data_IF_925762773633
#
_entry.id   IF_925762773633
#
_cell.length_a   1.000
_cell.length_b   1.000
_cell.length_c   1.000
_cell.angle_alpha   90.00
_cell.angle_beta   90.00
_cell.angle_gamma   90.00
#
_symmetry.space_group_name_H-M   'P 1'
#
loop_
_entity.id
_entity.type
_entity.pdbx_description
1 polymer ?
#
# COMPACT_ATOMS: atom_id res chain seq x y z
N UNK A 1 6.31 -15.48 -8.02
CA UNK A 1 6.31 -14.22 -6.96
C UNK A 1 5.31 -13.60 -8.14
N UNK A 2 6.23 -12.93 -9.76
CA UNK A 2 5.23 -12.63 -10.33
C UNK A 2 4.07 -13.27 -10.88
N UNK A 3 4.44 -14.12 -11.38
CA UNK A 3 2.91 -15.38 -12.02
C UNK A 3 2.30 -15.58 -11.04
N UNK A 4 2.15 -15.62 -9.92
CA UNK A 4 1.16 -16.01 -8.48
C UNK A 4 0.39 -14.75 -8.21
N UNK A 5 1.14 -13.46 -8.27
CA UNK A 5 0.62 -12.14 -8.41
C UNK A 5 -0.45 -11.62 -9.39
N UNK A 6 -0.14 -12.10 -10.81
CA UNK A 6 -1.17 -11.90 -11.40
C UNK A 6 -2.45 -12.51 -11.62
N UNK A 7 -2.05 -13.90 -11.14
CA UNK A 7 -3.23 -15.18 -11.05
C UNK A 7 -4.01 -14.41 -9.45
N UNK A 8 -3.78 -13.93 -8.45
CA UNK A 8 -4.20 -13.31 -7.68
C UNK A 8 -4.97 -11.98 -8.28
N UNK A 9 -4.51 -11.01 -8.97
CA UNK A 9 -5.36 -10.13 -9.94
C UNK A 9 -6.38 -10.73 -10.69
N UNK A 10 -6.69 -11.76 -11.03
CA UNK A 10 -7.31 -12.47 -12.19
C UNK A 10 -8.48 -13.01 -10.90
N UNK A 11 -8.26 -13.62 -9.99
CA UNK A 11 -9.15 -14.06 -9.31
C UNK A 11 -10.08 -12.93 -8.16
N UNK A 12 -9.02 -11.50 -8.18
CA UNK A 12 -9.66 -10.72 -7.81
C UNK A 12 -10.94 -9.99 -8.46
N UNK A 13 -10.29 -10.41 -9.94
CA UNK A 13 -11.81 -9.84 -10.73
C UNK A 13 -12.71 -10.63 -11.39
N UNK A 14 -12.44 -12.04 -10.97
CA UNK A 14 -13.17 -12.77 -11.22
C UNK A 14 -14.20 -13.10 -9.82
N UNK A 15 -14.19 -12.60 -8.82
CA UNK A 15 -15.50 -12.66 -7.90
C UNK A 15 -16.57 -12.09 -8.13
N UNK A 16 -16.33 -11.01 -8.57
CA UNK A 16 -17.79 -10.54 -9.54
C UNK A 16 -18.79 -9.81 -8.04
N UNK A 17 -19.46 -9.92 -7.82
CA UNK A 17 -20.26 -9.32 -6.72
C UNK A 17 -19.97 -9.76 -5.26
N UNK A 18 -18.81 -10.54 -4.98
CA UNK A 18 -18.78 -11.49 -3.77
C UNK A 18 -17.38 -10.53 -3.32
N UNK A 19 -16.58 -9.61 -3.70
CA UNK A 19 -15.54 -8.85 -3.87
C UNK A 19 -15.77 -7.72 -2.53
N UNK A 20 -16.81 -7.59 -2.24
CA UNK A 20 -17.30 -6.83 -0.86
C UNK A 20 -16.82 -7.77 0.66
N UNK A 21 -17.12 -9.26 0.49
CA UNK A 21 -16.63 -10.27 1.37
C UNK A 21 -15.61 -10.37 1.59
N UNK A 22 -14.75 -10.14 0.27
CA UNK A 22 -13.55 -10.53 0.86
C UNK A 22 -12.19 -9.26 1.09
N UNK A 23 -12.78 -7.96 1.11
CA UNK A 23 -12.07 -6.97 1.44
C UNK A 23 -11.45 -6.97 2.16
N UNK A 24 -11.83 -6.90 3.70
CA UNK A 24 -10.87 -7.77 4.66
C UNK A 24 -9.46 -8.18 4.93
N UNK A 25 -9.99 -9.01 4.03
CA UNK A 25 -8.70 -10.35 3.94
C UNK A 25 -8.02 -10.71 3.05
N UNK A 26 -8.45 -9.27 1.87
CA UNK A 26 -7.82 -9.34 0.63
C UNK A 26 -6.95 -8.55 0.75
N UNK A 27 -7.04 -7.35 1.14
CA UNK A 27 -5.84 -5.99 1.88
C UNK A 27 -4.72 -6.13 1.76
N UNK A 28 -4.23 -7.18 3.00
CA UNK A 28 -2.90 -8.12 3.48
C UNK A 28 -2.48 -8.49 2.20
N UNK A 29 -2.95 -9.66 1.24
CA UNK A 29 -2.34 -10.02 0.29
C UNK A 29 -1.63 -9.16 -1.03
N UNK A 30 -2.86 -8.25 -0.84
CA UNK A 30 -3.13 -7.35 -2.29
C UNK A 30 -1.70 -6.67 -2.26
N UNK A 31 -1.91 -6.05 -0.77
CA UNK A 31 -0.46 -5.16 -0.47
C UNK A 31 0.64 -5.48 -0.46
N UNK A 32 0.96 -7.01 0.28
CA UNK A 32 2.48 -7.41 -0.01
C UNK A 32 2.81 -8.25 -1.48
N UNK A 33 1.42 -7.70 -2.40
CA UNK A 33 2.36 -8.12 -3.63
C UNK A 33 2.51 -7.02 -4.15
N UNK A 34 2.10 -5.86 -3.80
CA UNK A 34 2.42 -4.41 -4.24
C UNK A 34 3.39 -3.73 -3.87
N UNK A 35 4.13 -4.03 -2.87
CA UNK A 35 5.42 -4.27 -2.27
C UNK A 35 6.41 -4.33 -2.98
N UNK A 36 6.13 -5.49 -3.46
CA UNK A 36 7.41 -6.57 -4.07
C UNK A 36 8.26 -5.34 -5.36
N UNK A 37 9.65 -5.51 -5.68
CA UNK A 37 9.92 -4.17 -5.58
C UNK A 37 9.94 -4.74 -7.85
N UNK A 38 9.26 -5.01 -8.05
CA UNK A 38 8.74 -5.33 -9.51
C UNK A 38 7.62 -4.38 -10.42
N UNK A 39 7.94 -2.64 -11.18
CA UNK A 39 7.54 -2.00 -11.83
C UNK A 39 6.25 -2.53 -12.11
N UNK A 40 6.06 -3.18 -13.34
CA UNK A 40 5.31 -4.07 -13.67
C UNK A 40 3.73 -4.75 -13.02
N UNK A 41 4.55 -5.26 -11.79
CA UNK A 41 3.77 -5.96 -11.21
C UNK A 41 2.82 -4.89 -10.37
N UNK A 42 3.31 -3.77 -9.71
CA UNK A 42 3.35 -2.91 -9.00
C UNK A 42 2.16 -2.10 -9.90
N UNK A 43 2.27 -1.88 -11.33
CA UNK A 43 1.18 -0.99 -12.05
C UNK A 43 -0.14 -1.92 -12.10
N UNK A 44 0.23 -3.31 -12.30
CA UNK A 44 -1.13 -4.06 -12.60
C UNK A 44 -1.85 -4.47 -10.98
N UNK A 45 -1.75 -4.58 -9.94
CA UNK A 45 -1.58 -4.44 -8.84
C UNK A 45 -2.32 -3.68 -7.65
N UNK A 46 -1.46 -2.79 -8.11
CA UNK A 46 -2.16 -1.32 -7.12
C UNK A 46 -3.57 -0.67 -7.74
N UNK A 47 -3.84 -1.10 -8.95
CA UNK A 47 -5.45 -0.48 -9.32
C UNK A 47 -6.54 -1.35 -8.66
N UNK A 48 -6.50 -2.76 -7.84
CA UNK A 48 -7.06 -3.26 -7.41
C UNK A 48 -7.30 -2.43 -6.20
N UNK A 49 -6.42 -1.65 -5.51
CA UNK A 49 -7.30 -0.92 -4.18
C UNK A 49 -8.17 0.00 -4.89
N UNK A 50 -8.04 0.92 -6.16
CA UNK A 50 -9.01 1.56 -6.16
C UNK A 50 -10.48 0.71 -6.58
N UNK A 51 -10.58 -0.36 -6.65
CA UNK A 51 -11.35 -1.07 -7.15
C UNK A 51 -12.16 -1.95 -5.72
N UNK A 52 -11.30 -2.30 -5.15
CA UNK A 52 -11.87 -2.08 -3.55
C UNK A 52 -12.72 -0.91 -3.04
N UNK A 53 -12.04 -0.01 -3.15
CA UNK A 53 -12.68 1.49 -2.97
C UNK A 53 -13.91 1.48 -3.27
N UNK A 54 -14.14 1.13 -4.83
CA UNK A 54 -15.46 1.22 -5.39
C UNK A 54 -16.27 0.66 -5.37
N UNK A 55 -16.25 -0.94 -4.73
CA UNK A 55 -16.98 -1.84 -4.31
C UNK A 55 -17.07 -1.34 -3.10
N UNK A 56 -16.35 -1.11 -2.07
CA UNK A 56 -17.30 -1.00 -0.59
C UNK A 56 -18.43 0.09 -0.65
N UNK A 57 -17.66 1.21 -1.82
CA UNK A 57 -18.73 2.48 -1.11
C UNK A 57 -19.70 2.48 -2.57
N UNK A 58 -19.87 1.27 -3.53
CA UNK A 58 -20.87 0.77 -3.86
C UNK A 58 -22.51 0.54 -2.76
N UNK A 59 -21.92 -0.46 -2.14
CA UNK A 59 -22.09 -1.03 -1.48
C UNK A 59 -23.06 -0.13 -0.14
N UNK A 60 -21.96 0.22 0.52
CA UNK A 60 -22.20 1.17 2.22
C UNK A 60 -22.54 2.71 1.62
N UNK A 61 -21.71 3.35 0.72
CA UNK A 61 -21.52 4.86 0.47
C UNK A 61 -20.23 4.96 1.06
N UNK A 62 -19.20 4.11 1.42
CA UNK A 62 -18.05 4.92 2.39
C UNK A 62 -17.20 3.65 2.05
N UNK A 63 -15.74 4.00 2.13
CA UNK A 63 -15.02 3.11 1.84
C UNK A 63 -13.76 2.63 3.09
N UNK A 64 -14.56 3.12 4.44
CA UNK A 64 -13.89 3.12 5.80
C UNK A 64 -12.94 1.61 6.34
N UNK A 65 -14.07 0.90 6.11
CA UNK A 65 -13.48 -0.56 5.86
C UNK A 65 -11.81 -1.23 5.31
N UNK A 66 -12.05 -0.88 4.01
CA UNK A 66 -11.07 -0.97 3.31
C UNK A 66 -9.81 0.16 3.57
N UNK A 67 -10.37 1.50 4.08
CA UNK A 67 -9.41 2.54 4.34
C UNK A 67 -8.84 2.18 6.05
N UNK A 68 -9.33 1.70 6.95
CA UNK A 68 -8.63 1.14 7.99
C UNK A 68 -7.88 -0.24 7.62
N UNK A 69 -8.21 -1.10 7.21
CA UNK A 69 -7.29 -2.27 6.86
C UNK A 69 -5.78 -1.98 6.21
N UNK A 70 -6.24 -1.23 4.75
CA UNK A 70 -5.14 -0.65 4.46
C UNK A 70 -3.98 0.12 4.99
N UNK A 71 -4.22 1.01 6.19
CA UNK A 71 -3.49 1.81 6.75
C UNK A 71 -2.71 0.38 7.85
N UNK A 72 -3.95 -0.12 8.55
CA UNK A 72 -2.93 -0.88 9.35
C UNK A 72 -2.39 -1.77 8.97
N UNK A 73 -2.64 -2.34 7.89
CA UNK A 73 -1.32 -3.86 7.22
C UNK A 73 -0.26 -2.66 6.76
N UNK A 74 -0.42 -1.53 6.06
CA UNK A 74 0.97 -0.36 5.97
C UNK A 74 1.48 -0.21 6.89
N UNK A 75 1.22 0.18 8.28
CA UNK A 75 2.36 0.53 9.05
C UNK A 75 2.97 -1.37 9.56
N UNK A 76 2.39 -2.07 9.31
CA UNK A 76 2.86 -3.54 9.24
C UNK A 76 3.99 -3.55 9.02
N UNK A 77 3.74 -3.74 7.58
CA UNK A 77 4.52 -3.67 6.66
C UNK A 77 5.93 -3.27 6.32
N UNK A 78 5.53 -1.90 6.21
CA UNK A 78 6.50 -0.93 6.42
C UNK A 78 7.63 -1.20 7.69
N UNK A 79 7.11 -1.35 9.01
CA UNK A 79 8.08 -1.46 9.83
C UNK A 79 8.59 -2.72 9.61
N UNK A 80 8.36 -3.44 8.98
CA UNK A 80 8.86 -4.91 8.50
C UNK A 80 9.65 -4.98 7.62
N UNK A 81 10.38 -3.66 7.74
CA UNK A 81 11.35 -3.00 6.60
C UNK A 81 10.97 -3.34 5.11
N UNK A 82 9.38 -3.28 4.41
CA UNK A 82 8.92 -3.18 3.28
C UNK A 82 8.72 -1.97 2.34
N UNK A 83 8.57 -1.70 1.26
CA UNK A 83 8.02 -0.57 0.75
C UNK A 83 9.36 0.34 0.42
N UNK A 84 9.18 0.98 -0.90
CA UNK A 84 10.58 2.13 -0.99
C UNK A 84 9.76 3.28 -1.57
N UNK A 85 10.44 4.38 -2.19
CA UNK A 85 10.24 6.01 -2.98
C UNK A 85 9.17 5.29 -4.12
N UNK A 86 9.70 4.74 -4.44
CA UNK A 86 9.25 4.19 -6.00
C UNK A 86 7.56 3.76 -5.70
N UNK A 87 7.28 2.65 -4.83
CA UNK A 87 5.70 2.81 -4.84
C UNK A 87 5.80 3.30 -3.74
N UNK A 88 5.41 4.50 -3.06
CA UNK A 88 4.87 5.40 -2.63
C UNK A 88 4.53 6.35 -4.13
N UNK A 89 5.41 6.57 -4.95
CA UNK A 89 5.08 7.18 -6.01
C UNK A 89 4.07 6.46 -7.07
N UNK A 90 3.82 5.56 -7.05
CA UNK A 90 3.41 4.53 -8.12
C UNK A 90 2.17 4.89 -7.61
N UNK A 91 1.81 4.28 -6.38
CA UNK A 91 0.44 4.26 -5.27
C UNK A 91 -0.28 5.72 -5.33
N UNK A 92 0.58 6.98 -5.37
CA UNK A 92 0.12 8.05 -5.45
C UNK A 92 -0.48 8.60 -7.09
N UNK A 93 0.50 8.12 -7.50
CA UNK A 93 -0.10 8.48 -9.50
C UNK A 93 -1.21 7.98 -9.84
N UNK A 94 -1.14 6.51 -9.78
CA UNK A 94 -2.45 5.24 -10.09
C UNK A 94 -3.41 5.78 -9.56
N UNK A 95 -3.67 5.74 -8.24
CA UNK A 95 -4.85 5.98 -7.34
C UNK A 95 -5.68 7.39 -7.79
N UNK A 96 -4.40 8.12 -7.42
CA UNK A 96 -5.13 10.02 -7.81
C UNK A 96 -6.18 9.60 -9.22
N UNK A 97 -4.68 9.02 -10.08
CA UNK A 97 -5.34 9.50 -11.44
C UNK A 97 -6.62 8.47 -11.48
N UNK A 98 -7.64 7.21 -10.74
CA UNK A 98 -8.46 6.69 -11.16
C UNK A 98 -9.51 7.42 -9.80
N UNK A 99 -9.11 7.84 -9.14
CA UNK A 99 -10.23 8.56 -8.14
C UNK A 99 -10.43 9.89 -9.11
N UNK A 100 -10.03 11.03 -9.61
CA UNK A 100 -10.44 12.10 -10.02
C UNK A 100 -11.19 11.55 -11.62
N UNK A 101 -10.96 10.51 -11.90
CA UNK A 101 -11.99 10.35 -13.08
C UNK A 101 -12.98 9.89 -12.55
N UNK A 102 -13.57 9.70 -11.28
CA UNK A 102 -14.67 8.71 -10.53
C UNK A 102 -15.40 10.12 -10.12
N UNK A 103 -16.68 10.07 -10.46
CA UNK A 103 -17.65 10.76 -10.39
C UNK A 103 -17.80 11.07 -8.83
N UNK A 104 -18.19 10.02 -8.20
CA UNK A 104 -18.22 10.18 -6.47
C UNK A 104 -17.33 9.67 -5.88
N UNK A 105 -16.20 9.68 -6.07
CA UNK A 105 -14.86 8.93 -5.36
C UNK A 105 -13.99 10.34 -5.73
N UNK A 106 -13.66 11.16 -6.05
CA UNK A 106 -12.91 12.31 -6.56
C UNK A 106 -12.17 12.68 -5.25
N UNK A 107 -13.05 13.57 -4.71
CA UNK A 107 -12.98 13.92 -3.55
C UNK A 107 -12.46 13.35 -2.09
N UNK A 108 -13.36 12.17 -2.11
CA UNK A 108 -12.80 11.03 -0.65
C UNK A 108 -11.74 10.64 -1.07
N UNK A 109 -11.81 10.04 -2.12
CA UNK A 109 -10.11 9.11 -2.73
C UNK A 109 -8.95 9.86 -2.41
N UNK A 110 -9.45 11.22 -3.44
CA UNK A 110 -8.12 11.90 -3.14
C UNK A 110 -7.28 12.25 -1.78
N UNK A 111 -8.50 12.92 -0.99
CA UNK A 111 -8.09 12.61 0.61
C UNK A 111 -7.55 11.22 1.11
N UNK A 112 -7.85 10.29 0.90
CA UNK A 112 -7.42 9.27 1.28
C UNK A 112 -6.38 9.21 0.62
N UNK A 113 -6.06 9.31 -0.63
CA UNK A 113 -4.40 8.89 -1.04
C UNK A 113 -3.66 9.71 -0.74
N UNK A 114 -3.80 11.33 -0.41
CA UNK A 114 -2.62 12.08 0.28
C UNK A 114 -2.40 11.37 1.76
N UNK A 115 -3.75 10.70 2.22
CA UNK A 115 -3.12 10.18 3.63
C UNK A 115 -2.29 9.30 3.81
N UNK A 116 -2.61 7.96 2.77
CA UNK A 116 -1.52 6.97 3.15
C UNK A 116 -0.64 7.21 2.03
N UNK A 117 -0.13 8.68 1.86
CA UNK A 117 1.38 8.67 1.08
C UNK A 117 1.78 9.16 1.76
N UNK A 118 0.82 9.88 3.12
CA UNK A 118 2.04 10.62 4.17
C UNK A 118 2.51 9.84 4.97
N UNK A 119 1.65 8.76 5.49
CA UNK A 119 2.00 7.94 6.21
C UNK A 119 3.20 7.42 5.98
N UNK A 120 2.88 6.90 4.04
CA UNK A 120 4.22 6.05 3.35
C UNK A 120 5.55 7.03 3.88
N UNK A 121 5.65 8.52 3.47
CA UNK A 121 6.34 9.54 3.88
C UNK A 121 7.42 9.13 5.43
N UNK A 122 6.10 8.98 6.42
CA UNK A 122 6.72 9.24 7.46
C UNK A 122 7.10 7.96 8.26
N UNK A 123 6.88 6.69 7.54
CA UNK A 123 7.33 5.26 7.71
C UNK A 123 8.97 5.25 7.25
N UNK A 124 8.89 5.72 5.88
CA UNK A 124 9.90 5.78 4.94
C UNK A 124 11.37 6.76 5.34
N UNK A 125 10.84 7.89 6.54
CA UNK A 125 11.62 8.57 7.13
C UNK A 125 11.87 8.09 8.05
N UNK A 126 11.51 7.44 8.87
CA UNK A 126 11.53 7.45 10.30
C UNK A 126 12.78 5.72 9.99
N UNK A 127 12.70 4.82 9.22
CA UNK A 127 13.61 3.31 8.49
C UNK A 127 15.06 4.53 8.52
N UNK A 128 14.81 5.68 7.85
CA UNK A 128 15.91 5.85 7.43
C UNK A 128 17.13 6.50 8.79
N UNK A 129 16.40 7.11 9.51
CA UNK A 129 17.07 7.56 10.69
C UNK A 129 17.40 6.46 11.58
N UNK A 130 16.54 5.88 11.75
CA UNK A 130 16.77 4.46 12.90
C UNK A 130 18.04 3.70 12.04
N UNK A 131 18.08 3.64 11.00
CA UNK A 131 19.03 2.59 10.06
C UNK A 131 20.38 4.09 10.02
N UNK A 132 20.09 5.30 10.23
CA UNK A 132 21.48 6.11 10.50
C UNK A 132 22.01 5.97 12.07
N UNK A 133 21.40 6.35 12.59
CA UNK A 133 21.34 5.51 14.29
C UNK A 133 21.87 4.54 14.34
N UNK A 134 21.89 3.26 13.87
CA UNK A 134 22.53 1.75 14.14
C UNK A 134 23.81 2.17 13.30
N UNK A 135 24.51 2.67 12.23
CA UNK A 135 25.85 2.70 11.84
C UNK A 135 26.35 3.38 13.11
N UNK A 136 25.94 5.27 13.07
CA UNK A 136 26.77 5.75 14.12
C UNK A 136 27.49 4.90 15.22
N UNK A 137 26.01 3.97 16.02
CA UNK A 137 26.35 3.85 17.20
C UNK A 137 27.48 2.05 17.39
N UNK A 138 27.66 1.43 15.64
CA UNK A 138 27.85 0.59 15.43
C UNK A 138 29.88 0.85 15.48
N UNK A 139 29.98 2.51 14.98
CA UNK A 139 31.37 2.67 14.97
C UNK A 139 31.83 3.18 16.11
N UNK A 140 31.17 3.42 17.56
CA UNK A 140 31.44 3.57 18.28
C UNK A 140 31.69 2.44 19.18
N UNK A 141 31.66 0.97 18.84
CA UNK A 141 32.15 -0.53 19.43
C UNK A 141 33.30 -0.61 18.98
N UNK A 142 34.36 0.30 18.41
CA UNK A 142 35.90 -0.33 18.42
C UNK A 142 36.81 0.91 18.61
N UNK A 143 36.76 1.47 19.69
CA UNK A 143 37.24 1.89 20.10
C UNK A 143 37.79 1.87 21.98
N UNK A 144 38.17 0.77 22.09
CA UNK A 144 38.81 0.16 23.84
C UNK A 144 39.06 -0.97 24.16
N UNK A 145 39.91 -2.14 23.31
CA UNK A 145 39.82 -2.81 23.87
C UNK A 145 41.62 -3.36 23.44
N UNK A 146 42.49 -1.95 24.13
CA UNK A 146 44.02 -1.99 24.40
C UNK A 146 44.12 -1.75 25.55
#
# INVERSE_FOLDING_TARGET
>A
RRQIGFEIRDMWYNLGQHKIKFIPEMVGPILEMTLIPETELRKATIPIFFDMMQCEFHSTRSFQMFENEIITKLDHEVEGGRGDEQYKVLFDKILLEHCRKHKYLAKSGETFVKLVVRLMERLLDYRTIMHDENKENRMSCTVNVL
#
